data_IF_475121187123
#
_entry.id   IF_475121187123
#
_cell.length_a   1.000
_cell.length_b   1.000
_cell.length_c   1.000
_cell.angle_alpha   90.00
_cell.angle_beta   90.00
_cell.angle_gamma   90.00
#
_symmetry.space_group_name_H-M   'P 1'
#
loop_
_entity.id
_entity.type
_entity.pdbx_description
1 polymer ?
#
# COMPACT_ATOMS: atom_id res chain seq x y z
N UNK A 1 22.32 -14.22 19.35
CA UNK A 1 22.87 -13.54 17.90
C UNK A 1 22.86 -12.24 17.74
N UNK A 2 23.93 -11.48 17.38
CA UNK A 2 23.73 -10.23 16.99
C UNK A 2 22.91 -9.79 15.62
N UNK A 3 22.30 -8.50 15.49
CA UNK A 3 21.49 -8.33 14.53
C UNK A 3 22.32 -8.39 13.20
N UNK A 4 24.05 -8.31 13.16
CA UNK A 4 24.36 -7.94 12.26
C UNK A 4 24.85 -9.44 11.09
N UNK A 5 24.52 -10.76 12.22
CA UNK A 5 24.89 -11.89 11.84
C UNK A 5 23.33 -12.06 10.93
N UNK A 6 22.22 -11.57 11.14
CA UNK A 6 20.64 -11.35 11.00
C UNK A 6 20.55 -11.49 9.33
N UNK A 7 21.05 -9.98 9.38
CA UNK A 7 21.14 -9.17 8.55
C UNK A 7 22.27 -9.42 7.62
N UNK A 8 23.13 -10.02 7.66
CA UNK A 8 24.33 -10.45 6.95
C UNK A 8 24.04 -11.90 6.31
N UNK A 9 22.79 -12.62 6.74
CA UNK A 9 22.35 -13.61 6.07
C UNK A 9 21.54 -13.48 5.16
N UNK A 10 20.65 -12.18 5.31
CA UNK A 10 19.75 -11.76 4.17
C UNK A 10 20.41 -12.22 2.88
N UNK A 11 19.32 -12.81 1.80
CA UNK A 11 19.71 -12.70 0.55
C UNK A 11 19.17 -11.24 -0.18
N UNK A 12 21.08 -10.22 -0.30
CA UNK A 12 20.67 -9.32 -0.89
C UNK A 12 20.62 -9.33 -3.26
N UNK A 13 20.92 -10.26 -3.18
CA UNK A 13 20.55 -10.67 -4.02
C UNK A 13 19.37 -10.79 -5.21
N UNK A 14 18.43 -11.33 -4.48
CA UNK A 14 16.67 -10.77 -4.54
C UNK A 14 16.29 -9.51 -5.00
N UNK A 15 15.81 -8.79 -6.09
CA UNK A 15 15.27 -7.40 -6.17
C UNK A 15 14.18 -7.01 -5.03
N UNK A 16 13.64 -8.21 -4.29
CA UNK A 16 13.03 -8.33 -2.85
C UNK A 16 13.28 -6.30 -2.50
N UNK A 17 12.52 -5.66 -2.49
CA UNK A 17 12.87 -3.99 -2.26
C UNK A 17 13.02 -4.49 -0.68
N UNK A 18 14.12 -4.38 -0.14
CA UNK A 18 14.54 -4.21 1.18
C UNK A 18 13.69 -3.20 2.64
N UNK A 19 12.26 -3.72 2.32
CA UNK A 19 12.00 -2.19 3.52
C UNK A 19 11.83 -3.00 5.03
N UNK A 20 11.74 -2.16 5.97
CA UNK A 20 11.70 -2.66 7.21
C UNK A 20 10.97 -3.24 7.97
N UNK A 21 9.64 -4.33 7.15
CA UNK A 21 9.70 -5.13 7.18
C UNK A 21 10.48 -6.66 7.31
N UNK A 22 11.62 -6.72 6.63
CA UNK A 22 12.83 -7.27 6.57
C UNK A 22 13.58 -7.05 8.15
N UNK A 23 13.97 -6.08 8.63
CA UNK A 23 14.59 -5.77 9.42
C UNK A 23 13.82 -5.86 11.00
N UNK A 24 12.54 -5.98 10.52
CA UNK A 24 11.44 -6.54 11.76
C UNK A 24 11.83 -7.77 12.19
N UNK A 25 11.85 -8.95 11.11
CA UNK A 25 12.19 -9.83 10.61
C UNK A 25 13.51 -10.60 11.84
N UNK A 26 14.56 -9.40 11.24
CA UNK A 26 15.40 -10.14 11.77
C UNK A 26 15.90 -9.88 13.09
N UNK A 27 14.96 -8.32 13.87
CA UNK A 27 15.25 -8.05 14.77
C UNK A 27 14.40 -9.18 15.53
N UNK A 28 13.38 -9.88 15.42
CA UNK A 28 12.55 -10.80 15.46
C UNK A 28 13.43 -12.00 16.28
N UNK A 29 14.11 -12.07 15.26
CA UNK A 29 14.92 -13.90 15.09
C UNK A 29 16.28 -13.65 15.86
N UNK A 30 16.78 -12.19 16.01
CA UNK A 30 17.66 -11.84 16.91
C UNK A 30 17.62 -12.05 18.48
N UNK A 31 15.94 -11.92 18.64
CA UNK A 31 15.78 -11.63 19.71
C UNK A 31 15.26 -10.30 21.01
N UNK A 32 15.32 -9.41 19.53
CA UNK A 32 15.33 -7.90 19.77
C UNK A 32 13.84 -7.22 19.96
N UNK A 33 13.01 -8.07 19.27
CA UNK A 33 11.80 -8.05 19.44
C UNK A 33 10.89 -8.99 19.45
N UNK A 34 9.57 -9.48 20.02
CA UNK A 34 8.23 -10.42 20.24
C UNK A 34 7.96 -10.76 18.98
N UNK A 35 7.77 -9.85 17.73
CA UNK A 35 7.44 -9.83 16.65
C UNK A 35 7.80 -9.18 15.89
N UNK A 36 7.41 -8.64 14.22
CA UNK A 36 7.66 -8.01 13.59
C UNK A 36 6.90 -6.36 13.94
N UNK A 37 5.95 -6.48 14.18
CA UNK A 37 4.47 -5.81 15.30
C UNK A 37 5.36 -5.29 15.85
N UNK A 38 5.89 -5.61 16.91
CA UNK A 38 6.69 -5.10 17.65
C UNK A 38 7.92 -4.61 17.69
N UNK A 39 8.48 -4.87 17.05
CA UNK A 39 9.48 -4.60 16.13
C UNK A 39 9.33 -2.68 15.32
N UNK A 40 8.59 -2.76 15.06
CA UNK A 40 7.78 -1.67 14.49
C UNK A 40 7.75 -0.13 15.52
N UNK A 41 6.94 -1.28 16.22
CA UNK A 41 6.20 0.21 17.14
C UNK A 41 7.35 0.06 18.52
N UNK A 42 7.95 -0.33 18.67
CA UNK A 42 9.23 -0.26 19.68
C UNK A 42 10.69 0.49 19.08
N UNK A 43 10.72 -0.02 17.70
CA UNK A 43 12.70 0.31 17.10
C UNK A 43 12.44 1.13 15.82
N UNK A 44 11.94 0.37 15.04
CA UNK A 44 12.20 0.73 13.50
C UNK A 44 10.61 1.43 13.06
N UNK A 45 9.43 1.94 13.77
CA UNK A 45 8.45 2.79 13.27
C UNK A 45 8.97 4.06 13.15
N UNK A 46 7.97 4.69 13.05
CA UNK A 46 7.85 6.09 12.68
C UNK A 46 8.10 6.73 14.42
N UNK A 47 9.49 7.58 14.57
CA UNK A 47 9.92 8.35 15.81
C UNK A 47 10.63 7.04 16.75
N UNK A 48 11.07 6.08 16.27
CA UNK A 48 11.17 4.99 16.94
C UNK A 48 12.97 4.88 16.80
N UNK A 49 13.74 4.10 17.84
CA UNK A 49 15.53 4.89 18.22
C UNK A 49 16.13 4.53 16.83
N UNK A 50 15.37 3.42 15.98
CA UNK A 50 16.44 2.89 14.84
C UNK A 50 15.31 3.33 13.69
N UNK A 51 14.80 3.91 13.58
CA UNK A 51 14.07 5.03 12.46
C UNK A 51 14.95 5.99 11.66
N UNK A 52 15.14 5.63 10.40
CA UNK A 52 15.83 6.38 9.69
C UNK A 52 14.64 6.63 8.79
N UNK A 53 14.35 7.86 7.87
CA UNK A 53 13.70 8.25 7.26
C UNK A 53 14.58 7.77 5.85
N UNK A 54 13.41 8.05 4.68
CA UNK A 54 13.60 7.28 3.76
C UNK A 54 13.31 8.84 2.73
N UNK A 55 14.38 9.10 1.63
CA UNK A 55 13.86 9.83 0.63
C UNK A 55 13.83 9.16 -0.35
N UNK A 56 12.30 9.57 -0.96
CA UNK A 56 11.46 8.74 -1.91
C UNK A 56 10.70 9.91 -2.71
N UNK A 57 10.13 9.16 -4.00
CA UNK A 57 9.08 10.14 -4.44
C UNK A 57 8.34 10.36 -4.19
N UNK A 58 7.81 11.79 -4.46
CA UNK A 58 6.88 12.85 -3.98
C UNK A 58 5.60 12.42 -4.41
N UNK A 59 4.48 12.15 -3.91
CA UNK A 59 3.02 11.86 -4.24
C UNK A 59 2.53 12.34 -5.57
N UNK A 60 3.34 13.51 -5.83
CA UNK A 60 3.01 13.74 -7.72
C UNK A 60 3.97 13.29 -8.39
N UNK A 61 5.06 12.85 -8.03
CA UNK A 61 6.11 12.39 -9.09
C UNK A 61 5.07 11.18 -9.51
N UNK A 62 5.25 10.05 -8.25
CA UNK A 62 4.67 8.61 -7.95
C UNK A 62 3.48 8.81 -9.02
N UNK A 63 2.49 9.32 -9.00
CA UNK A 63 1.01 10.13 -10.14
C UNK A 63 1.25 10.00 -11.57
N UNK A 64 2.09 10.83 -11.48
CA UNK A 64 2.99 11.39 -12.89
C UNK A 64 3.68 10.12 -13.37
N UNK A 65 4.54 9.65 -12.48
CA UNK A 65 4.70 8.17 -13.81
C UNK A 65 4.04 6.67 -13.64
N UNK A 66 3.29 6.48 -13.07
CA UNK A 66 2.03 5.70 -12.99
C UNK A 66 1.13 6.01 -14.24
N UNK A 67 0.57 7.42 -14.18
CA UNK A 67 0.05 7.75 -15.26
C UNK A 67 1.06 7.80 -16.74
N UNK A 68 2.36 8.32 -16.62
CA UNK A 68 3.30 7.93 -17.91
C UNK A 68 3.46 6.65 -18.46
N UNK A 69 3.30 5.97 -17.33
CA UNK A 69 3.48 4.29 -17.98
C UNK A 69 2.12 3.56 -18.53
N UNK A 70 0.89 4.85 -18.20
CA UNK A 70 -0.34 3.99 -18.72
C UNK A 70 -1.02 3.39 -17.73
N UNK A 71 -0.47 3.21 -16.52
CA UNK A 71 -1.13 3.14 -15.25
C UNK A 71 -2.53 3.82 -14.56
N UNK A 72 -3.15 3.48 -14.07
CA UNK A 72 -3.95 4.31 -13.16
C UNK A 72 -3.76 4.35 -11.54
N UNK A 73 -3.20 5.24 -10.93
CA UNK A 73 -2.51 5.45 -9.65
C UNK A 73 -3.99 5.79 -8.89
N UNK A 74 -3.63 4.45 -7.72
CA UNK A 74 -4.46 4.65 -6.42
C UNK A 74 -4.19 5.18 -5.07
N UNK A 75 -4.93 5.04 -4.10
CA UNK A 75 -4.30 5.40 -3.17
C UNK A 75 -5.08 4.51 -2.01
N UNK A 76 -3.86 3.57 -2.00
CA UNK A 76 -3.57 2.55 -0.73
C UNK A 76 -4.05 2.36 0.55
N UNK A 77 -4.75 1.78 1.15
CA UNK A 77 -5.49 1.58 2.70
C UNK A 77 -5.42 3.16 3.70
N UNK A 78 -6.31 3.89 2.64
CA UNK A 78 -6.62 5.73 3.45
C UNK A 78 -7.07 5.61 4.22
N UNK A 79 -7.92 4.71 5.11
CA UNK A 79 -8.55 5.15 6.14
C UNK A 79 -7.90 4.98 7.56
N UNK A 80 -6.07 4.24 7.20
CA UNK A 80 -5.54 4.57 8.44
C UNK A 80 -4.80 5.95 8.27
N UNK A 81 -5.16 7.02 7.18
CA UNK A 81 -5.25 8.20 7.54
C UNK A 81 -6.96 9.31 7.57
N UNK A 82 -7.31 9.25 8.39
CA UNK A 82 -8.40 9.66 7.96
C UNK A 82 -8.81 11.31 8.10
N UNK A 83 -7.78 11.88 9.22
CA UNK A 83 -7.86 13.17 9.11
C UNK A 83 -7.28 13.60 7.84
N UNK A 84 -6.95 13.02 6.81
CA UNK A 84 -5.97 13.37 5.69
C UNK A 84 -7.09 13.58 4.44
N UNK A 85 -8.53 13.76 4.69
CA UNK A 85 -9.16 14.61 3.33
C UNK A 85 -8.65 15.98 2.39
N UNK A 86 -8.11 16.58 3.30
CA UNK A 86 -7.61 17.60 2.52
C UNK A 86 -6.25 16.97 1.35
N UNK A 87 -5.38 16.19 2.13
CA UNK A 87 -4.07 15.48 1.23
C UNK A 87 -4.79 14.59 -0.24
N UNK A 88 -6.47 13.89 0.22
CA UNK A 88 -6.97 13.35 -0.75
C UNK A 88 -7.48 14.24 -1.69
N UNK A 89 -8.05 15.81 -1.68
CA UNK A 89 -8.49 16.61 -2.54
C UNK A 89 -7.15 16.92 -3.40
N UNK A 90 -5.61 17.61 -2.68
CA UNK A 90 -4.65 17.52 -3.57
C UNK A 90 -4.02 16.54 -4.30
N UNK A 91 -4.52 15.35 -4.30
CA UNK A 91 -4.18 14.21 -4.62
C UNK A 91 -4.95 14.19 -5.94
N UNK A 92 -6.30 13.94 -5.61
CA UNK A 92 -6.85 14.68 -7.11
C UNK A 92 -6.70 15.27 -7.63
N UNK A 93 -6.87 16.40 -6.98
CA UNK A 93 -6.22 17.65 -8.15
C UNK A 93 -4.82 17.72 -8.99
N UNK A 94 -4.09 16.57 -8.43
CA UNK A 94 -2.90 16.24 -9.40
C UNK A 94 -2.81 14.71 -10.34
N UNK A 95 -4.49 14.30 -10.28
CA UNK A 95 -4.52 13.22 -11.25
C UNK A 95 -4.91 11.57 -10.38
N UNK A 96 -4.93 11.78 -9.00
CA UNK A 96 -5.13 10.43 -8.74
C UNK A 96 -6.80 10.05 -8.82
N UNK A 97 -6.75 8.64 -9.48
CA UNK A 97 -7.69 8.08 -9.95
C UNK A 97 -8.45 6.83 -9.23
N UNK A 98 -7.58 6.43 -8.34
CA UNK A 98 -8.71 5.31 -7.37
C UNK A 98 -7.94 5.55 -5.97
N UNK A 99 -8.97 4.87 -5.09
CA UNK A 99 -9.29 4.88 -3.78
C UNK A 99 -9.24 3.28 -3.21
N UNK A 100 -8.25 2.80 -2.45
CA UNK A 100 -8.48 1.77 -1.79
C UNK A 100 -10.04 1.31 -0.84
N UNK A 101 -11.30 1.31 -1.20
CA UNK A 101 -12.38 1.01 -0.38
C UNK A 101 -12.67 -0.66 0.49
N UNK A 102 -12.02 -1.70 -0.14
CA UNK A 102 -11.83 -3.03 0.08
C UNK A 102 -10.78 -3.37 0.63
N UNK A 103 -10.55 -3.32 2.19
CA UNK A 103 -9.46 -3.77 2.57
C UNK A 103 -9.56 -4.80 4.28
N UNK A 104 -8.83 -5.20 4.28
CA UNK A 104 -9.02 -6.38 4.82
C UNK A 104 -9.22 -6.06 6.87
N UNK A 105 -8.55 -4.69 7.17
CA UNK A 105 -8.56 -4.57 8.35
C UNK A 105 -9.86 -3.45 8.43
N UNK A 106 -10.57 -2.72 7.42
CA UNK A 106 -11.56 -2.24 7.46
C UNK A 106 -13.16 -2.53 8.08
N UNK A 107 -13.66 -2.03 9.00
CA UNK A 107 -14.98 -2.64 9.11
C UNK A 107 -15.92 -2.17 8.22
N UNK A 108 -16.94 -2.89 8.15
CA UNK A 108 -18.10 -2.46 7.20
C UNK A 108 -18.56 -1.53 7.13
N UNK A 109 -18.42 -0.46 8.33
CA UNK A 109 -18.82 1.13 7.81
C UNK A 109 -17.74 2.00 7.56
N UNK A 110 -16.40 1.42 8.10
CA UNK A 110 -15.41 2.11 6.79
C UNK A 110 -15.70 1.73 5.36
N UNK A 111 -15.74 0.93 5.29
CA UNK A 111 -15.63 0.45 4.14
C UNK A 111 -16.84 1.71 3.26
N UNK A 112 -17.72 1.51 3.96
CA UNK A 112 -19.17 2.22 3.42
C UNK A 112 -18.66 4.02 3.13
N UNK A 113 -18.13 4.67 4.44
CA UNK A 113 -17.73 6.02 4.34
C UNK A 113 -16.72 5.61 3.40
N UNK A 114 -15.44 5.09 3.30
CA UNK A 114 -14.59 5.41 2.01
C UNK A 114 -14.97 5.36 0.92
N UNK A 115 -15.89 4.56 0.48
CA UNK A 115 -16.48 4.20 -0.85
C UNK A 115 -17.55 4.89 -0.90
N UNK A 116 -18.15 5.79 -0.12
CA UNK A 116 -18.92 7.11 -0.14
C UNK A 116 -17.79 8.28 -0.87
N UNK A 117 -16.51 8.51 -0.05
CA UNK A 117 -15.93 9.39 -0.52
C UNK A 117 -15.32 9.19 -1.79
N UNK A 118 -15.09 8.02 -2.43
CA UNK A 118 -14.72 7.36 -3.48
C UNK A 118 -15.43 8.10 -4.84
N UNK A 119 -16.98 7.55 -4.35
CA UNK A 119 -18.04 7.65 -5.50
C UNK A 119 -17.83 9.34 -5.08
N UNK A 120 -18.26 10.31 -4.27
CA UNK A 120 -17.80 11.72 -4.32
C UNK A 120 -17.00 12.17 -5.47
N UNK A 121 -16.02 12.28 -4.85
CA UNK A 121 -14.59 12.54 -5.99
C UNK A 121 -14.36 11.76 -7.14
N UNK A 122 -15.36 10.72 -7.92
CA UNK A 122 -15.52 10.01 -9.11
C UNK A 122 -14.31 8.77 -9.00
N UNK A 123 -13.43 8.69 -7.81
CA UNK A 123 -12.41 7.60 -7.73
C UNK A 123 -12.63 6.11 -8.05
N UNK A 124 -12.23 5.73 -8.65
CA UNK A 124 -12.44 3.99 -8.73
C UNK A 124 -12.20 3.22 -7.58
N UNK A 125 -12.90 2.62 -6.60
CA UNK A 125 -13.12 1.61 -5.69
C UNK A 125 -12.33 0.37 -6.30
N UNK A 126 -11.20 0.43 -5.57
CA UNK A 126 -10.04 -0.66 -5.44
C UNK A 126 -10.31 -1.69 -3.81
N UNK A 127 -9.46 -2.70 -4.10
CA UNK A 127 -9.17 -3.87 -2.96
C UNK A 127 -8.21 -4.47 -2.96
N UNK A 128 -7.33 -4.60 -1.76
CA UNK A 128 -6.65 -5.47 -1.47
C UNK A 128 -6.47 -6.36 -0.17
N UNK A 129 -5.80 -7.22 -0.61
CA UNK A 129 -5.60 -7.87 1.07
C UNK A 129 -4.48 -7.50 1.96
N UNK A 130 -3.36 -6.92 1.05
CA UNK A 130 -1.96 -6.19 1.40
C UNK A 130 -1.10 -7.66 2.07
N UNK A 131 -1.48 -8.75 1.46
CA UNK A 131 -0.56 -10.49 1.93
C UNK A 131 1.11 -10.13 1.88
N UNK A 132 1.32 -10.37 3.30
CA UNK A 132 2.62 -10.11 3.32
C UNK A 132 3.34 -11.73 3.99
N UNK A 133 2.62 -12.78 3.68
CA UNK A 133 2.86 -14.01 4.10
C UNK A 133 3.64 -14.73 5.42
N UNK A 134 3.10 -13.18 6.49
CA UNK A 134 4.39 -13.84 8.02
C UNK A 134 3.42 -14.00 9.07
N UNK A 135 1.96 -13.65 8.91
CA UNK A 135 0.66 -13.55 9.88
C UNK A 135 -0.20 -14.64 9.67
N UNK A 136 -0.53 -15.01 8.41
CA UNK A 136 -1.71 -15.53 7.90
C UNK A 136 -1.61 -16.29 7.15
N UNK A 137 -1.55 -17.75 7.09
CA UNK A 137 -2.03 -18.55 5.63
C UNK A 137 -2.55 -17.00 3.86
N UNK A 138 -1.99 -17.74 3.23
CA UNK A 138 -2.83 -16.95 1.57
C UNK A 138 -4.47 -16.96 1.77
N UNK A 139 -4.94 -18.45 2.39
CA UNK A 139 -6.45 -19.09 2.33
C UNK A 139 -6.81 -17.84 3.10
N UNK A 140 -6.61 -17.86 3.93
CA UNK A 140 -7.50 -17.10 5.22
C UNK A 140 -7.51 -15.40 5.13
N UNK A 141 -6.38 -14.81 4.75
CA UNK A 141 -5.91 -13.56 4.39
C UNK A 141 -7.03 -13.10 3.10
N UNK A 142 -7.03 -13.68 2.07
CA UNK A 142 -7.73 -14.00 1.46
C UNK A 142 -9.59 -14.24 1.28
N UNK A 143 -9.66 -15.41 2.62
CA UNK A 143 -11.11 -15.63 2.87
C UNK A 143 -11.62 -13.99 3.63
N UNK A 144 -10.73 -14.00 4.41
CA UNK A 144 -11.59 -12.66 5.40
C UNK A 144 -11.40 -11.25 4.56
N UNK A 145 -11.09 -10.88 3.36
CA UNK A 145 -11.71 -10.00 2.43
C UNK A 145 -12.47 -10.27 1.22
N UNK A 146 -14.02 -9.34 1.11
CA UNK A 146 -14.68 -9.18 0.21
C UNK A 146 -14.24 -8.14 -0.59
N UNK A 147 -13.58 -8.21 -2.31
CA UNK A 147 -13.67 -7.24 -2.69
C UNK A 147 -14.99 -7.68 -4.27
N UNK A 148 -15.96 -6.97 -4.51
CA UNK A 148 -16.73 -6.81 -5.10
C UNK A 148 -16.30 -7.01 -7.04
N UNK A 149 -16.53 -8.16 -8.07
CA UNK A 149 -15.95 -8.23 -9.18
C UNK A 149 -16.71 -6.53 -10.28
N UNK A 150 -17.12 -6.12 -9.31
CA UNK A 150 -17.31 -4.67 -10.19
C UNK A 150 -16.01 -3.49 -9.77
N UNK A 151 -14.97 -4.03 -8.97
CA UNK A 151 -13.98 -2.91 -8.39
C UNK A 151 -12.95 -3.96 -9.34
N UNK A 152 -13.11 -4.82 -9.52
CA UNK A 152 -11.63 -5.53 -10.94
C UNK A 152 -12.22 -5.09 -12.12
N UNK A 153 -13.36 -4.93 -12.46
CA UNK A 153 -13.84 -4.20 -13.57
C UNK A 153 -13.85 -2.71 -14.26
N UNK A 154 -13.58 -2.10 -13.07
CA UNK A 154 -13.63 -0.67 -12.99
C UNK A 154 -12.21 0.00 -13.55
N UNK A 155 -11.01 -0.64 -12.66
CA UNK A 155 -9.59 -0.68 -12.62
C UNK A 155 -9.28 -1.21 -13.71
N UNK A 156 -9.71 -2.66 -14.87
CA UNK A 156 -9.48 -2.95 -15.93
C UNK A 156 -9.69 -1.61 -16.89
N UNK A 157 -11.23 -1.39 -16.97
CA UNK A 157 -11.67 -0.90 -17.85
C UNK A 157 -11.07 0.87 -17.48
N UNK A 158 -10.17 1.60 -16.53
CA UNK A 158 -9.84 2.26 -16.73
C UNK A 158 -8.16 2.62 -16.91
N UNK A 159 -7.68 1.31 -16.67
CA UNK A 159 -6.15 1.25 -17.76
C UNK A 159 -6.09 0.62 -19.35
N UNK A 160 -7.65 0.53 -19.20
CA UNK A 160 -7.98 0.45 -21.24
C UNK A 160 -7.85 1.56 -21.62
N UNK A 161 -8.20 2.50 -20.59
CA UNK A 161 -8.66 4.16 -20.88
C UNK A 161 -7.64 4.89 -21.31
N UNK A 162 -6.69 4.60 -20.00
CA UNK A 162 -5.32 5.13 -19.74
C UNK A 162 -4.40 4.57 -21.40
N UNK A 163 -4.88 3.64 -21.44
CA UNK A 163 -3.37 3.34 -22.76
C UNK A 163 -3.76 4.00 -23.53
N UNK A 164 -5.43 3.93 -24.17
CA UNK A 164 -5.44 4.59 -25.02
C UNK A 164 -5.63 5.84 -25.52
N UNK A 165 -5.33 6.82 -23.98
CA UNK A 165 -4.72 8.04 -24.02
C UNK A 165 -3.42 8.19 -24.44
N UNK A 166 -3.12 7.53 -23.90
CA UNK A 166 -0.83 7.55 -23.92
C UNK A 166 -0.50 6.91 -25.14
N UNK A 167 -0.99 6.59 -26.01
CA UNK A 167 -0.76 6.35 -27.39
C UNK A 167 -0.69 7.17 -28.23
N UNK A 168 0.13 7.96 -28.86
CA UNK A 168 0.43 9.14 -29.90
C UNK A 168 -0.77 8.07 -30.73
N UNK A 169 -1.10 9.01 -31.74
CA UNK A 169 -2.00 8.56 -33.14
C UNK A 169 -1.11 7.57 -34.15
N UNK A 170 -1.05 6.42 -34.07
CA UNK A 170 -0.68 5.58 -35.62
C UNK A 170 -1.15 6.79 -36.99
#
# INVERSE_FOLDING_TARGET
MGIDAQLAALDRTRDDALGRPTIGRALTAAGHATSVEDAFRRLIGWGGPAYVPREGMGPREAIDAIRGAGGVPVLAHFSEAPDQVPLLLELVDIGLAGLEVFYVSFAPETVEAVGAVAHELGLIATGGSDYHGDTTTYAEAHAALRVPDSAATAVRQAVADARSRTMPGR
#
